data_IF_644918350624
#
_entry.id   IF_644918350624
#
_cell.length_a   1.000
_cell.length_b   1.000
_cell.length_c   1.000
_cell.angle_alpha   90.00
_cell.angle_beta   90.00
_cell.angle_gamma   90.00
#
_symmetry.space_group_name_H-M   'P 1'
#
loop_
_entity.id
_entity.type
_entity.pdbx_description
1 polymer ?
#
# COMPACT_ATOMS: atom_id res chain seq x y z
N UNK A 1 15.29 12.03 -6.14
CA UNK A 1 15.64 11.19 -4.97
C UNK A 1 14.03 10.32 -4.49
N UNK A 2 13.28 10.80 -5.79
CA UNK A 2 11.95 10.70 -4.86
C UNK A 2 11.26 9.40 -5.88
N UNK A 3 11.59 8.96 -6.08
CA UNK A 3 11.00 7.60 -7.18
C UNK A 3 11.25 6.55 -6.27
N UNK A 4 12.36 5.83 -5.70
CA UNK A 4 12.28 5.22 -5.30
C UNK A 4 11.81 4.67 -3.95
N UNK A 5 11.73 6.30 -3.35
CA UNK A 5 11.25 6.16 -1.87
C UNK A 5 9.56 5.72 -2.33
N UNK A 6 8.57 5.84 -3.35
CA UNK A 6 7.07 5.68 -3.66
C UNK A 6 7.64 3.64 -3.44
N UNK A 7 8.64 3.37 -4.50
CA UNK A 7 8.44 2.20 -4.75
C UNK A 7 8.97 0.87 -3.46
N UNK A 8 9.84 2.06 -2.49
CA UNK A 8 10.28 1.34 -1.38
C UNK A 8 8.76 1.10 -0.29
N UNK A 9 8.18 2.46 -0.18
CA UNK A 9 7.02 2.31 0.49
C UNK A 9 6.23 1.67 0.26
N UNK A 10 5.79 0.93 -0.96
CA UNK A 10 4.37 0.51 -1.42
C UNK A 10 5.18 -1.29 -1.15
N UNK A 11 6.18 -1.36 -1.59
CA UNK A 11 6.79 -3.24 -1.22
C UNK A 11 7.31 -3.14 -0.17
N UNK A 12 7.61 -2.45 0.52
CA UNK A 12 7.75 -2.54 2.33
C UNK A 12 6.48 -2.74 2.95
N UNK A 13 4.70 -2.26 2.79
CA UNK A 13 4.12 -2.62 2.80
C UNK A 13 3.53 -3.81 2.52
N UNK A 14 3.80 -4.31 1.05
CA UNK A 14 3.70 -5.82 0.52
C UNK A 14 4.75 -6.72 1.69
N UNK A 15 5.81 -6.32 1.50
CA UNK A 15 6.68 -7.72 2.37
C UNK A 15 6.24 -7.77 3.85
N UNK A 16 5.64 -6.43 4.91
CA UNK A 16 5.04 -6.46 6.10
C UNK A 16 3.51 -7.22 5.86
N UNK A 17 2.57 -7.55 4.71
CA UNK A 17 1.67 -8.05 4.80
C UNK A 17 1.89 -9.71 4.45
N UNK A 18 2.80 -9.97 3.81
CA UNK A 18 3.82 -11.23 3.27
C UNK A 18 3.76 -11.77 4.88
N UNK A 19 4.77 -11.00 5.37
CA UNK A 19 4.69 -11.44 7.11
C UNK A 19 3.68 -11.83 7.94
N UNK A 20 2.83 -11.38 8.13
CA UNK A 20 1.75 -11.04 9.06
C UNK A 20 1.20 -12.01 8.50
N UNK A 21 1.07 -12.36 7.23
CA UNK A 21 -0.20 -13.88 6.74
C UNK A 21 0.91 -15.01 6.79
N UNK A 22 1.87 -15.60 6.85
CA UNK A 22 2.72 -16.23 7.28
C UNK A 22 2.46 -16.60 8.71
N UNK A 23 2.59 -15.56 9.70
CA UNK A 23 2.50 -15.68 11.11
C UNK A 23 0.87 -16.03 11.33
N UNK A 24 0.10 -15.20 10.90
CA UNK A 24 -1.06 -15.36 11.29
C UNK A 24 -1.37 -16.69 11.17
N UNK A 25 -0.97 -17.49 10.16
CA UNK A 25 -1.70 -18.86 9.51
C UNK A 25 -0.48 -19.83 10.56
N UNK A 26 0.78 -19.49 10.32
CA UNK A 26 1.59 -20.67 11.36
C UNK A 26 0.98 -20.59 12.45
N UNK A 27 0.15 -19.68 13.16
CA UNK A 27 -0.56 -19.67 14.77
C UNK A 27 -1.79 -20.31 14.69
N UNK A 28 -1.91 -20.82 13.94
CA UNK A 28 -3.47 -21.74 13.62
C UNK A 28 -4.61 -20.75 12.92
N UNK A 29 -4.46 -19.12 12.90
CA UNK A 29 -5.45 -18.15 12.70
C UNK A 29 -5.65 -17.84 11.37
N UNK A 30 -5.76 -19.21 10.20
CA UNK A 30 -6.11 -18.74 8.80
C UNK A 30 -7.24 -18.10 8.54
N UNK A 31 -8.24 -17.19 9.08
CA UNK A 31 -9.35 -17.00 8.69
C UNK A 31 -9.03 -15.61 8.96
N UNK A 32 -8.53 -15.26 10.45
CA UNK A 32 -7.97 -13.78 10.12
C UNK A 32 -6.61 -13.50 9.42
N UNK A 33 -5.94 -14.28 8.87
CA UNK A 33 -4.48 -14.28 8.05
C UNK A 33 -5.93 -13.70 6.25
N UNK A 34 -6.27 -14.47 6.08
CA UNK A 34 -7.83 -13.85 4.99
C UNK A 34 -8.17 -12.75 4.94
N UNK A 35 -8.38 -12.69 6.07
CA UNK A 35 -9.15 -10.94 6.01
C UNK A 35 -7.65 -9.93 5.99
N UNK A 36 -6.87 -9.92 6.81
CA UNK A 36 -5.75 -9.67 6.96
C UNK A 36 -5.15 -8.98 5.60
N UNK A 37 -5.17 -9.82 4.87
CA UNK A 37 -4.55 -9.49 3.33
C UNK A 37 -5.38 -8.70 2.21
N UNK A 38 -6.66 -9.31 2.62
CA UNK A 38 -7.83 -8.31 2.09
C UNK A 38 -7.54 -6.97 2.45
N UNK A 39 -7.77 -6.58 3.49
CA UNK A 39 -7.50 -5.17 4.16
C UNK A 39 -6.46 -4.46 3.75
N UNK A 40 -5.20 -5.46 4.06
CA UNK A 40 -3.84 -5.16 3.10
C UNK A 40 -3.74 -4.29 2.07
N UNK A 41 -4.66 -5.37 1.39
CA UNK A 41 -4.44 -5.16 -0.32
C UNK A 41 -5.22 -3.58 -0.58
N UNK A 42 -6.16 -3.43 0.09
CA UNK A 42 -7.33 -2.64 0.43
C UNK A 42 -6.31 -1.26 0.54
N UNK A 43 -5.82 -1.09 1.70
CA UNK A 43 -4.72 0.04 2.38
C UNK A 43 -3.55 -0.03 1.05
N UNK A 44 -2.65 -0.77 -0.09
CA UNK A 44 -2.39 -0.39 -0.61
C UNK A 44 -3.02 0.17 -1.73
N UNK A 45 -3.90 -0.18 -1.78
CA UNK A 45 -4.81 0.49 -3.04
C UNK A 45 -4.77 2.22 -2.64
N UNK A 46 -5.07 2.08 -1.55
CA UNK A 46 -5.75 3.82 -0.93
C UNK A 46 -4.10 4.39 -0.95
N UNK A 47 -2.99 4.04 -0.65
CA UNK A 47 -1.50 4.58 -1.07
C UNK A 47 -1.42 4.99 -2.39
N UNK A 48 -2.02 4.07 -3.01
CA UNK A 48 -1.88 4.36 -4.78
C UNK A 48 -2.63 5.09 -5.26
N UNK A 49 -4.17 5.49 -4.81
CA UNK A 49 -5.06 6.41 -5.12
C UNK A 49 -4.50 7.74 -4.28
N UNK A 50 -3.81 7.53 -2.89
CA UNK A 50 -3.18 9.64 -2.78
C UNK A 50 -1.96 9.85 -3.72
N UNK A 51 -1.40 9.23 -3.98
CA UNK A 51 -0.12 9.21 -5.06
C UNK A 51 -0.61 9.41 -5.99
N UNK A 52 -1.73 9.22 -7.00
CA UNK A 52 -2.95 9.81 -8.01
C UNK A 52 -3.16 11.05 -7.78
N UNK A 53 -3.73 11.42 -6.79
CA UNK A 53 -4.24 12.73 -6.39
C UNK A 53 -3.05 13.74 -6.19
N UNK A 54 -2.27 13.79 -5.69
CA UNK A 54 -0.76 14.52 -5.47
C UNK A 54 -0.45 15.05 -7.63
N UNK A 55 -0.64 13.98 -8.05
CA UNK A 55 0.15 14.06 -9.61
C UNK A 55 -1.31 14.95 -9.99
N UNK A 56 -2.51 14.53 -9.97
CA UNK A 56 -3.72 15.34 -10.39
C UNK A 56 -3.47 16.85 -9.59
N UNK A 57 -3.82 17.18 -8.69
CA UNK A 57 -2.61 18.19 -8.11
C UNK A 57 -1.04 19.15 -8.29
N UNK A 58 -0.97 18.26 -8.63
CA UNK A 58 0.42 18.81 -9.48
C UNK A 58 -0.23 19.66 -10.68
N UNK A 59 -0.55 18.69 -11.31
CA UNK A 59 -1.18 18.83 -12.58
C UNK A 59 -1.84 20.31 -12.62
N UNK A 60 -3.25 20.15 -11.94
CA UNK A 60 -4.26 21.57 -11.78
C UNK A 60 -3.34 22.63 -11.24
N UNK A 61 -2.69 22.86 -10.02
CA UNK A 61 -1.36 23.92 -10.54
C UNK A 61 -0.73 24.22 -11.10
N UNK A 62 0.14 23.52 -12.00
CA UNK A 62 0.91 24.20 -13.03
C UNK A 62 -0.11 24.43 -14.58
N UNK A 63 -1.38 24.73 -14.43
CA UNK A 63 -2.11 24.58 -15.55
C UNK A 63 -3.55 25.74 -15.05
N UNK A 64 -2.80 26.38 -13.44
CA UNK A 64 -3.90 27.48 -12.69
C UNK A 64 -3.16 28.87 -12.67
N UNK A 65 -1.15 28.41 -12.65
CA UNK A 65 -0.93 29.25 -12.81
C UNK A 65 -0.34 30.44 -14.33
#
# INVERSE_FOLDING_TARGET
MNDISILLKIGGAGIILLVLDKVLTSSGKGEIAAITNIAGVVIILLMIVSIIGDLFSTLKTMFIM
#
